data_IF_219918566784
#
_entry.id   IF_219918566784
#
_cell.length_a   1.000
_cell.length_b   1.000
_cell.length_c   1.000
_cell.angle_alpha   90.00
_cell.angle_beta   90.00
_cell.angle_gamma   90.00
#
_symmetry.space_group_name_H-M   'P 1'
#
loop_
_entity.id
_entity.type
_entity.pdbx_description
1 polymer ?
#
# COMPACT_ATOMS: atom_id res chain seq x y z
N UNK A 1 -31.32 47.07 -30.17
CA UNK A 1 -31.06 46.37 -29.32
C UNK A 1 -30.97 44.53 -29.91
N UNK A 2 -30.58 44.10 -31.00
CA UNK A 2 -30.35 43.42 -31.94
C UNK A 2 -28.64 42.96 -31.91
N UNK A 3 -28.08 43.74 -31.73
CA UNK A 3 -26.55 43.43 -31.83
C UNK A 3 -26.01 42.74 -30.77
N UNK A 4 -26.17 42.55 -29.73
CA UNK A 4 -26.38 41.97 -28.73
C UNK A 4 -26.79 40.42 -28.51
N UNK A 5 -27.59 39.98 -28.98
CA UNK A 5 -28.38 38.30 -28.97
C UNK A 5 -27.47 38.05 -30.20
N UNK A 6 -26.56 38.31 -30.95
CA UNK A 6 -25.99 37.81 -32.44
C UNK A 6 -24.99 37.03 -31.51
N UNK A 7 -23.93 38.31 -30.75
CA UNK A 7 -22.81 37.80 -30.52
C UNK A 7 -22.97 36.72 -29.13
N UNK A 8 -24.36 37.14 -28.23
CA UNK A 8 -23.92 36.00 -27.46
C UNK A 8 -24.62 34.73 -27.51
N UNK A 9 -25.20 34.14 -29.41
CA UNK A 9 -25.45 33.07 -29.72
C UNK A 9 -24.19 32.96 -30.50
N UNK A 10 -23.11 33.74 -30.76
CA UNK A 10 -21.63 32.97 -31.60
C UNK A 10 -21.39 32.70 -30.90
N UNK A 11 -20.92 33.22 -29.45
CA UNK A 11 -20.13 32.78 -28.34
C UNK A 11 -20.55 31.78 -27.33
N UNK A 12 -21.92 31.57 -27.64
CA UNK A 12 -22.50 30.25 -27.29
C UNK A 12 -21.91 28.88 -28.39
N UNK A 13 -22.25 29.09 -29.93
CA UNK A 13 -21.61 28.16 -30.25
C UNK A 13 -20.03 28.40 -30.64
N UNK A 14 -19.45 29.07 -30.23
CA UNK A 14 -17.41 28.72 -29.93
C UNK A 14 -17.61 27.89 -29.24
N UNK A 15 -18.47 28.45 -27.83
CA UNK A 15 -18.21 27.58 -26.54
C UNK A 15 -18.27 25.63 -26.84
N UNK A 16 -19.60 25.64 -27.26
CA UNK A 16 -19.95 24.29 -27.69
C UNK A 16 -19.06 23.51 -28.53
N UNK A 17 -18.20 24.51 -29.50
CA UNK A 17 -17.21 23.88 -30.42
C UNK A 17 -16.14 23.30 -29.81
N UNK A 18 -15.73 24.58 -28.84
CA UNK A 18 -14.81 24.75 -27.27
C UNK A 18 -14.72 22.95 -26.75
N UNK A 19 -15.88 23.43 -26.07
CA UNK A 19 -16.55 21.51 -25.57
C UNK A 19 -16.38 20.66 -26.19
N UNK A 20 -16.53 20.37 -27.04
CA UNK A 20 -16.80 19.05 -27.94
C UNK A 20 -15.26 18.75 -28.51
N UNK A 21 -14.39 19.88 -28.83
CA UNK A 21 -12.57 19.94 -28.87
C UNK A 21 -12.01 19.45 -27.48
N UNK A 22 -12.43 20.38 -26.43
CA UNK A 22 -12.00 19.78 -25.27
C UNK A 22 -12.79 18.00 -25.28
N UNK A 23 -13.22 17.69 -25.23
CA UNK A 23 -13.73 15.53 -25.40
C UNK A 23 -13.00 15.15 -25.99
N UNK A 24 -12.16 15.60 -26.75
CA UNK A 24 -11.90 14.79 -27.89
C UNK A 24 -9.54 14.91 -27.65
N UNK A 25 -9.13 15.40 -26.60
CA UNK A 25 -7.96 15.78 -26.25
C UNK A 25 -7.84 14.64 -24.84
N UNK A 26 -7.76 13.14 -25.05
CA UNK A 26 -7.00 12.09 -24.63
C UNK A 26 -5.56 12.24 -23.91
N UNK A 27 -5.44 12.76 -22.36
CA UNK A 27 -4.40 12.69 -21.87
C UNK A 27 -4.27 13.26 -20.68
N UNK A 28 -5.47 13.73 -19.84
CA UNK A 28 -5.58 14.25 -19.05
C UNK A 28 -5.05 12.95 -17.65
N UNK A 29 -3.81 12.99 -17.60
CA UNK A 29 -2.85 12.05 -16.54
C UNK A 29 -3.64 12.42 -15.04
N UNK A 30 -4.75 11.89 -14.81
CA UNK A 30 -5.38 12.12 -13.32
C UNK A 30 -3.91 11.18 -12.35
N UNK A 31 -4.13 11.80 -11.13
CA UNK A 31 -3.18 11.02 -10.25
C UNK A 31 -3.68 9.35 -10.10
N UNK A 32 -4.43 9.30 -10.25
CA UNK A 32 -4.76 7.57 -9.71
C UNK A 32 -4.22 7.10 -11.25
N UNK A 33 -4.61 7.64 -12.78
CA UNK A 33 -3.97 7.04 -13.93
C UNK A 33 -2.13 6.71 -13.39
N UNK A 34 -1.45 7.77 -12.79
CA UNK A 34 -0.07 7.80 -12.61
C UNK A 34 0.26 6.58 -11.56
N UNK A 35 -0.63 6.51 -10.65
CA UNK A 35 -0.24 5.69 -9.30
C UNK A 35 -0.89 3.66 -9.80
N UNK A 36 -1.75 3.90 -10.27
CA UNK A 36 -1.84 2.74 -11.50
C UNK A 36 -0.78 2.12 -12.37
N UNK A 37 -0.17 3.21 -12.90
CA UNK A 37 1.25 3.03 -13.88
C UNK A 37 2.28 2.92 -13.27
N UNK A 38 2.48 2.75 -11.88
CA UNK A 38 3.59 2.76 -11.12
C UNK A 38 4.12 1.20 -11.13
N UNK A 39 5.45 0.99 -11.37
CA UNK A 39 6.18 -0.61 -11.44
C UNK A 39 6.03 -1.01 -9.95
N UNK A 40 5.97 -0.05 -8.72
CA UNK A 40 6.01 -0.15 -7.45
C UNK A 40 4.66 -0.36 -6.57
N UNK A 41 4.36 -1.95 -6.30
CA UNK A 41 3.36 -2.41 -5.43
C UNK A 41 2.93 -0.94 -4.04
N UNK A 42 1.11 -1.04 -4.58
CA UNK A 42 1.11 0.31 -3.57
C UNK A 42 -0.47 -0.45 -2.93
N UNK A 43 -0.87 -0.51 -1.80
CA UNK A 43 -2.18 -0.84 -1.61
C UNK A 43 -1.97 -0.06 -0.39
N UNK A 44 -3.63 1.01 -0.39
CA UNK A 44 -4.43 1.74 0.03
C UNK A 44 -5.70 1.11 1.21
N UNK A 45 -5.26 1.27 2.23
CA UNK A 45 -6.72 0.79 3.40
C UNK A 45 -7.00 1.95 3.83
N UNK A 46 -8.50 1.71 4.31
CA UNK A 46 -8.79 2.85 5.16
C UNK A 46 -8.67 2.38 6.69
N UNK A 47 -8.84 3.35 7.45
CA UNK A 47 -8.28 3.51 9.19
C UNK A 47 -9.14 1.90 9.60
N UNK A 48 -10.06 1.65 8.97
CA UNK A 48 -10.72 0.37 9.72
C UNK A 48 -10.18 -1.21 9.21
N UNK A 49 -9.18 -0.76 8.02
CA UNK A 49 -8.56 -1.92 7.30
C UNK A 49 -9.11 -2.46 6.07
N UNK A 50 -10.29 -1.72 5.59
CA UNK A 50 -10.81 -2.24 4.26
C UNK A 50 -9.98 -1.45 2.95
N UNK A 51 -10.04 -2.56 2.11
CA UNK A 51 -9.21 -2.19 1.20
C UNK A 51 -9.78 -1.23 0.29
N UNK A 52 -9.31 0.15 0.13
CA UNK A 52 -9.54 1.48 -0.60
C UNK A 52 -9.08 1.69 -2.19
N UNK A 53 -7.83 1.04 -2.25
CA UNK A 53 -7.39 1.25 -4.01
C UNK A 53 -6.00 0.10 -3.63
N UNK A 54 -5.51 0.02 -5.14
CA UNK A 54 -4.22 -0.63 -5.17
C UNK A 54 -4.13 -0.73 -6.91
N UNK A 55 -2.77 -0.58 -6.92
CA UNK A 55 -2.27 -0.75 -8.16
C UNK A 55 -2.51 -2.48 -8.89
N UNK A 56 -2.33 -2.43 -10.15
CA UNK A 56 -1.97 -3.55 -10.60
C UNK A 56 -0.54 -4.74 -10.37
N UNK A 57 0.58 -3.49 -9.96
CA UNK A 57 1.82 -4.05 -9.68
C UNK A 57 1.71 -4.63 -7.87
N UNK A 58 0.82 -4.22 -7.44
CA UNK A 58 0.20 -4.71 -5.90
C UNK A 58 -0.72 -6.05 -6.43
N UNK A 59 -1.41 -6.08 -7.03
CA UNK A 59 -2.44 -7.20 -7.95
C UNK A 59 -2.10 -8.36 -7.93
N UNK A 60 -0.40 -7.64 -8.89
CA UNK A 60 -0.05 -8.89 -9.36
C UNK A 60 0.99 -9.73 -8.47
N UNK A 61 1.58 -8.93 -7.36
CA UNK A 61 2.56 -9.28 -6.29
C UNK A 61 1.79 -10.22 -5.27
N UNK A 62 0.39 -10.10 -5.32
CA UNK A 62 -0.03 -10.89 -3.94
C UNK A 62 -1.40 -11.54 -4.75
N UNK A 63 -1.29 -11.84 -6.49
CA UNK A 63 -2.69 -12.08 -7.28
C UNK A 63 -3.53 -12.58 -6.92
N UNK A 64 -4.34 -11.16 -6.85
CA UNK A 64 -5.36 -10.50 -6.52
C UNK A 64 -6.48 -9.89 -7.75
N UNK A 65 -7.72 -10.27 -7.63
CA UNK A 65 -8.38 -9.91 -8.79
C UNK A 65 -8.70 -8.43 -8.26
N UNK A 66 -8.55 -7.09 -8.53
CA UNK A 66 -8.48 -5.90 -8.18
C UNK A 66 -10.11 -5.48 -7.90
N UNK A 67 -10.48 -5.88 -9.05
CA UNK A 67 -12.44 -5.65 -9.67
C UNK A 67 -13.22 -6.12 -8.14
N UNK A 68 -12.69 -7.08 -7.81
CA UNK A 68 -13.72 -7.53 -6.47
C UNK A 68 -12.74 -7.52 -5.08
N UNK A 69 -11.77 -6.90 -5.30
CA UNK A 69 -11.06 -6.95 -3.58
C UNK A 69 -11.27 -5.22 -3.12
N UNK A 70 -11.79 -4.55 -3.95
CA UNK A 70 -11.92 -3.16 -3.49
C UNK A 70 -13.21 -3.00 -2.84
N UNK A 71 -12.78 -2.29 -1.15
CA UNK A 71 -14.20 -1.97 -0.38
C UNK A 71 -14.21 -3.46 0.82
N UNK A 72 -13.13 -4.45 0.23
CA UNK A 72 -13.41 -5.74 1.41
C UNK A 72 -12.71 -5.64 2.66
N UNK A 73 -12.92 -6.09 3.64
CA UNK A 73 -11.66 -6.20 4.60
C UNK A 73 -10.47 -6.61 3.96
N UNK A 74 -9.00 -6.38 4.58
CA UNK A 74 -8.00 -6.63 4.22
C UNK A 74 -7.60 -8.35 4.46
N UNK A 75 -8.73 -8.99 5.81
CA UNK A 75 -8.78 -10.25 5.93
C UNK A 75 -8.98 -11.29 4.76
N UNK A 76 -10.08 -10.60 4.13
CA UNK A 76 -10.89 -11.23 3.05
C UNK A 76 -9.57 -11.28 2.03
N UNK A 77 -8.88 -10.07 1.39
CA UNK A 77 -8.47 -9.74 0.29
C UNK A 77 -6.71 -10.38 0.41
N UNK A 78 -6.06 -10.65 1.40
CA UNK A 78 -4.52 -10.87 2.11
C UNK A 78 -4.70 -12.07 2.53
N UNK A 79 -3.52 -13.12 2.94
CA UNK A 79 -2.96 -13.33 3.85
C UNK A 79 -2.89 -13.21 5.12
N UNK A 80 -3.13 -14.27 6.10
CA UNK A 80 -3.68 -13.53 7.30
C UNK A 80 -2.37 -12.53 7.79
N UNK A 81 -1.12 -13.17 7.63
CA UNK A 81 -0.10 -12.71 7.91
C UNK A 81 0.11 -10.98 7.37
N UNK A 82 -0.19 -11.06 5.75
CA UNK A 82 0.00 -9.96 5.13
C UNK A 82 -1.38 -9.04 6.12
N UNK A 83 -2.66 -9.15 6.11
CA UNK A 83 -3.68 -8.49 6.69
C UNK A 83 -3.20 -8.35 7.68
N UNK A 84 -2.54 -8.83 8.74
CA UNK A 84 -2.33 -8.17 9.88
C UNK A 84 -1.44 -7.26 9.97
N UNK A 85 -0.16 -7.45 8.84
CA UNK A 85 0.80 -6.17 9.13
C UNK A 85 0.46 -5.19 8.35
N UNK A 86 -0.16 -5.05 7.14
CA UNK A 86 -1.08 -3.84 6.30
C UNK A 86 -2.28 -3.17 7.43
N UNK A 87 -3.02 -3.78 8.07
CA UNK A 87 -3.69 -3.45 8.87
C UNK A 87 -2.91 -2.19 10.30
N UNK A 88 -1.88 -3.29 10.69
CA UNK A 88 -1.19 -2.58 11.99
C UNK A 88 -0.54 -1.77 11.33
N UNK A 89 0.39 -1.48 10.27
CA UNK A 89 0.85 -0.56 9.72
C UNK A 89 0.25 1.00 9.43
N UNK A 90 -1.23 0.33 8.84
CA UNK A 90 -2.25 1.74 8.58
C UNK A 90 -2.49 2.31 9.83
N UNK A 91 -3.47 1.36 10.95
CA UNK A 91 -3.56 1.77 12.09
C UNK A 91 -2.24 2.93 12.99
N UNK A 92 -1.28 2.63 13.26
CA UNK A 92 -0.43 2.92 13.39
C UNK A 92 -0.06 4.54 13.06
N UNK A 93 -0.08 4.62 11.57
CA UNK A 93 0.03 5.67 10.54
C UNK A 93 -1.17 6.30 10.59
N UNK A 94 -2.04 5.96 10.82
CA UNK A 94 -3.71 6.67 10.96
C UNK A 94 -3.58 7.46 12.29
N UNK A 95 -3.31 6.93 13.13
CA UNK A 95 -3.62 6.98 14.71
C UNK A 95 -2.71 8.67 14.87
N UNK A 96 -1.52 7.98 15.10
CA UNK A 96 -0.74 8.97 14.89
C UNK A 96 -0.33 9.83 14.00
N UNK A 97 -0.91 9.59 12.32
CA UNK A 97 -0.64 10.65 11.54
C UNK A 97 0.55 11.29 11.42
N UNK A 98 1.36 9.70 11.44
CA UNK A 98 2.76 9.68 11.14
C UNK A 98 3.31 8.60 10.19
N UNK A 99 4.52 8.73 9.06
CA UNK A 99 4.82 7.89 8.34
C UNK A 99 5.61 6.66 9.19
N UNK A 100 4.65 5.16 9.03
CA UNK A 100 5.07 4.11 9.75
C UNK A 100 6.14 3.08 8.79
N UNK A 101 6.99 2.29 9.51
CA UNK A 101 7.20 1.37 8.41
C UNK A 101 7.17 -0.43 9.30
N UNK A 102 7.30 -1.09 8.46
CA UNK A 102 6.87 -2.91 8.47
C UNK A 102 7.95 -3.35 7.82
N UNK A 103 7.93 -4.61 8.01
CA UNK A 103 8.07 -5.80 7.12
C UNK A 103 6.95 -6.35 6.88
N UNK A 104 6.62 -6.86 5.56
CA UNK A 104 5.47 -7.50 5.06
C UNK A 104 6.38 -8.76 4.68
N UNK A 105 5.53 -9.88 5.59
CA UNK A 105 6.08 -11.00 4.87
C UNK A 105 5.26 -11.92 3.87
N UNK A 106 5.25 -12.18 2.78
CA UNK A 106 4.65 -12.64 1.40
C UNK A 106 4.89 -13.79 0.42
N UNK A 107 4.66 -15.00 0.11
CA UNK A 107 4.83 -15.96 -0.50
C UNK A 107 6.30 -16.62 -0.20
N UNK A 108 6.86 -16.13 1.41
CA UNK A 108 8.42 -16.74 2.05
C UNK A 108 9.31 -15.75 1.82
N UNK A 109 8.86 -14.39 1.70
CA UNK A 109 9.98 -13.19 1.04
C UNK A 109 9.32 -12.36 2.16
N UNK A 110 10.51 -11.30 2.86
CA UNK A 110 10.10 -10.26 3.27
C UNK A 110 10.07 -9.15 2.25
N UNK A 111 9.15 -8.11 2.55
CA UNK A 111 9.18 -6.68 1.60
C UNK A 111 9.44 -5.74 2.81
N UNK A 112 10.06 -4.71 2.94
CA UNK A 112 10.13 -3.11 3.29
C UNK A 112 8.95 -2.79 3.03
N UNK A 113 8.00 -2.04 3.99
CA UNK A 113 6.73 -1.20 3.74
C UNK A 113 6.55 -0.10 4.19
N UNK A 114 6.40 1.06 3.61
CA UNK A 114 6.15 2.71 4.10
C UNK A 114 4.55 2.70 3.95
N UNK A 115 4.01 3.02 5.21
CA UNK A 115 2.65 3.69 5.03
C UNK A 115 2.89 5.18 5.75
N UNK A 116 2.23 6.11 4.99
CA UNK A 116 1.65 7.47 5.02
C UNK A 116 0.36 7.73 4.90
N UNK A 117 -0.37 8.90 5.87
CA UNK A 117 -1.77 8.84 6.26
C UNK A 117 -2.40 9.27 4.87
N UNK A 118 -3.90 9.03 4.70
CA UNK A 118 -4.47 9.55 3.70
C UNK A 118 -4.64 10.83 4.28
N UNK A 119 -4.81 12.12 4.00
CA UNK A 119 -5.39 13.04 4.53
C UNK A 119 -6.56 14.09 3.33
N UNK A 120 -7.90 14.33 3.42
CA UNK A 120 -8.34 14.80 2.82
C UNK A 120 -9.08 15.77 3.52
N UNK A 121 -9.35 17.46 3.47
CA UNK A 121 -10.21 17.87 3.88
C UNK A 121 -9.76 17.77 5.87
N UNK A 122 -8.64 17.60 6.12
CA UNK A 122 -7.70 17.56 7.51
C UNK A 122 -8.64 16.48 8.25
N UNK A 123 -8.93 15.39 7.47
CA UNK A 123 -9.84 14.50 7.93
C UNK A 123 -8.63 13.29 7.10
N UNK A 124 -8.17 12.12 8.17
CA UNK A 124 -7.77 10.60 7.69
C UNK A 124 -8.24 9.48 7.08
N UNK A 125 -8.33 9.43 6.39
CA UNK A 125 -8.90 8.65 4.96
C UNK A 125 -8.67 7.32 4.83
N UNK A 126 -7.41 7.04 5.65
CA UNK A 126 -6.80 5.92 5.66
C UNK A 126 -4.74 5.55 5.61
N UNK A 127 -4.27 4.91 4.75
CA UNK A 127 -2.79 5.06 4.52
C UNK A 127 -2.79 4.46 3.38
N UNK A 128 -2.03 5.06 2.53
CA UNK A 128 -0.98 4.65 1.64
C UNK A 128 0.22 3.88 1.81
N UNK A 129 -0.03 2.60 1.54
CA UNK A 129 0.93 1.49 2.04
C UNK A 129 2.18 1.50 0.15
N UNK A 130 3.48 1.37 0.50
CA UNK A 130 4.14 1.40 -0.45
C UNK A 130 4.89 0.15 0.17
N UNK A 131 5.17 -1.05 -0.97
CA UNK A 131 5.98 -2.30 -0.81
C UNK A 131 7.38 -2.14 -1.63
N UNK A 132 8.09 -1.59 -0.96
CA UNK A 132 9.75 -2.24 -1.55
C UNK A 132 10.08 -3.18 -2.07
N UNK A 133 10.26 -3.44 -3.36
CA UNK A 133 10.79 -5.19 -3.92
C UNK A 133 11.70 -5.11 -4.30
N UNK A 134 13.21 -4.08 -3.96
CA UNK A 134 14.45 -3.76 -4.40
C UNK A 134 15.14 -4.44 -2.71
N UNK A 135 14.14 -4.69 -1.75
CA UNK A 135 15.25 -5.05 -0.43
C UNK A 135 15.14 -6.91 -0.87
N UNK A 136 17.00 -7.32 -0.61
CA UNK A 136 16.99 -8.56 -0.52
C UNK A 136 16.51 -8.87 1.10
N UNK A 137 15.40 -9.36 0.54
CA UNK A 137 14.83 -10.82 2.21
C UNK A 137 16.55 -11.00 2.51
N UNK A 138 16.72 -10.37 4.08
CA UNK A 138 17.14 -11.49 4.63
C UNK A 138 17.21 -12.76 4.56
N UNK A 139 17.70 -13.78 4.14
CA UNK A 139 16.89 -14.91 4.42
C UNK A 139 16.20 -15.39 5.20
N UNK A 140 15.31 -16.00 4.93
CA UNK A 140 14.06 -16.45 6.02
C UNK A 140 14.29 -16.90 7.12
N UNK A 141 14.98 -16.34 8.10
CA UNK A 141 15.84 -16.90 9.44
C UNK A 141 14.95 -17.95 9.92
N UNK A 142 15.19 -19.45 9.47
CA UNK A 142 14.81 -20.42 10.02
C UNK A 142 14.46 -20.54 11.34
N UNK A 143 13.57 -19.74 12.28
CA UNK A 143 12.88 -19.82 13.46
C UNK A 143 12.36 -21.17 13.81
N UNK A 144 12.46 -22.30 12.90
CA UNK A 144 11.75 -23.60 13.51
C UNK A 144 12.78 -24.01 14.83
N UNK A 145 11.79 -24.63 15.68
CA UNK A 145 12.84 -25.25 16.67
C UNK A 145 13.47 -26.36 16.45
N UNK A 146 14.78 -26.17 16.77
CA UNK A 146 16.03 -27.32 15.90
C UNK A 146 16.29 -27.71 17.79
N UNK A 147 16.19 -29.03 17.60
CA UNK A 147 16.70 -30.05 18.46
C UNK A 147 17.70 -29.58 19.08
N UNK A 148 17.46 -30.17 20.61
CA UNK A 148 19.01 -29.37 21.17
C UNK A 148 19.58 -30.46 21.56
N UNK A 149 21.27 -30.23 21.40
CA UNK A 149 22.40 -31.05 20.87
C UNK A 149 22.66 -32.38 21.94
N UNK A 150 22.39 -31.88 23.80
CA UNK A 150 22.17 -32.56 24.28
C UNK A 150 20.89 -33.33 24.45
N UNK A 151 19.78 -33.38 23.64
CA UNK A 151 18.80 -34.15 24.19
C UNK A 151 17.83 -33.44 24.64
N UNK A 152 18.42 -32.28 25.66
CA UNK A 152 17.01 -31.74 26.14
C UNK A 152 15.79 -31.04 25.74
N UNK A 153 15.34 -30.89 24.26
CA UNK A 153 14.44 -30.51 24.22
C UNK A 153 14.92 -29.94 23.10
N UNK A 154 13.66 -28.90 22.34
CA UNK A 154 13.84 -27.97 21.22
C UNK A 154 14.21 -26.40 21.52
N UNK A 155 15.42 -25.93 21.02
CA UNK A 155 15.87 -24.40 20.86
C UNK A 155 15.02 -23.58 20.08
N UNK A 156 13.98 -22.91 20.21
CA UNK A 156 13.68 -21.50 19.53
C UNK A 156 14.23 -20.41 19.33
N UNK A 157 14.95 -19.89 18.18
CA UNK A 157 15.74 -18.76 18.22
C UNK A 157 14.78 -17.61 18.14
N UNK A 158 15.15 -16.92 19.15
CA UNK A 158 14.03 -15.50 19.86
C UNK A 158 15.13 -14.54 19.30
N UNK A 159 14.65 -14.05 18.29
CA UNK A 159 15.26 -12.72 17.77
C UNK A 159 14.74 -11.48 18.34
N UNK A 160 16.03 -10.31 18.58
CA UNK A 160 15.50 -8.84 19.48
C UNK A 160 16.13 -8.06 18.71
N UNK A 161 15.76 -7.44 17.43
CA UNK A 161 15.86 -6.54 16.73
C UNK A 161 16.91 -4.92 17.89
N UNK A 162 18.39 -5.48 17.41
CA UNK A 162 18.62 -4.32 17.77
C UNK A 162 18.59 -3.11 17.19
N UNK A 163 18.06 -1.64 17.89
CA UNK A 163 18.06 -0.57 16.67
C UNK A 163 19.05 -0.20 16.75
N UNK A 164 19.72 -0.25 15.66
CA UNK A 164 20.97 0.23 15.56
C UNK A 164 22.59 -0.75 15.33
N UNK A 165 23.53 -0.48 14.74
CA UNK A 165 24.55 -1.34 14.18
C UNK A 165 25.10 -1.77 15.58
N UNK A 166 25.10 -3.08 15.15
CA UNK A 166 25.89 -3.98 16.19
C UNK A 166 25.39 -5.80 15.95
N UNK A 167 26.43 -6.49 16.38
CA UNK A 167 26.31 -7.86 15.77
C UNK A 167 25.35 -8.76 16.61
N UNK A 168 24.66 -9.39 15.67
CA UNK A 168 23.27 -10.53 16.15
C UNK A 168 23.43 -10.78 17.06
N UNK A 169 23.01 -10.61 18.50
CA UNK A 169 23.30 -11.46 20.20
C UNK A 169 22.11 -12.42 19.78
N UNK A 170 22.40 -13.65 19.86
CA UNK A 170 21.97 -14.40 19.97
C UNK A 170 21.69 -14.92 21.57
N UNK A 171 20.95 -14.94 22.44
CA UNK A 171 20.83 -15.31 23.66
C UNK A 171 20.06 -16.55 23.83
N UNK A 172 20.84 -17.34 24.63
CA UNK A 172 20.69 -19.06 25.25
C UNK A 172 19.83 -18.99 26.67
N UNK A 173 18.46 -19.24 27.07
CA UNK A 173 17.87 -19.35 28.29
C UNK A 173 17.77 -21.14 28.37
N UNK A 174 17.92 -21.68 29.51
CA UNK A 174 18.40 -22.76 30.18
C UNK A 174 16.68 -22.78 30.36
#
# INVERSE_FOLDING_TARGET
MEFMEHNLSESQKRLEVLKSHVSRDEDFVTAASILESLPTPFVALSPSGDLIDLNRAAADLFEIDQENAVGQPAEEVFSAGCAHTLRKITQRSTDFCVVSRATLNHAGRDYATRAAPLIHDEIVRGAVIVIDLSTPSAPARNLAPVRAADGAGYWVPIYIPTTGEGPDATFHFR
#
